data_IF_047216052468
#
_entry.id   IF_047216052468
#
_cell.length_a   1.000
_cell.length_b   1.000
_cell.length_c   1.000
_cell.angle_alpha   90.00
_cell.angle_beta   90.00
_cell.angle_gamma   90.00
#
_symmetry.space_group_name_H-M   'P 1'
#
loop_
_entity.id
_entity.type
_entity.pdbx_description
1 polymer ?
#
# COMPACT_ATOMS: atom_id res chain seq x y z
N UNK A 1 -2.37 -0.13 -15.25
CA UNK A 1 -1.38 -0.11 -14.11
C UNK A 1 -2.13 -0.93 -12.71
N UNK A 2 -1.61 -1.59 -12.61
CA UNK A 2 -2.35 -2.37 -11.10
C UNK A 2 -1.87 -1.80 -9.31
N UNK A 3 -2.46 -1.69 -8.92
CA UNK A 3 -1.96 -1.08 -7.30
C UNK A 3 -1.24 -1.67 -6.74
N UNK A 4 -1.24 -3.19 -6.62
CA UNK A 4 -0.22 -4.09 -5.88
C UNK A 4 1.02 -3.48 -6.18
N UNK A 5 1.55 -2.85 -7.36
CA UNK A 5 2.85 -2.67 -7.51
C UNK A 5 3.20 -1.48 -6.94
N UNK A 6 2.21 -0.39 -6.82
CA UNK A 6 2.30 0.81 -5.61
C UNK A 6 2.36 0.46 -4.46
N UNK A 7 1.94 -0.10 -3.87
CA UNK A 7 1.32 -0.79 -2.45
C UNK A 7 2.47 -1.36 -2.23
N UNK A 8 3.13 -2.01 -2.83
CA UNK A 8 4.55 -3.07 -2.68
C UNK A 8 5.99 -1.53 -3.15
N UNK A 9 5.85 -0.91 -3.70
CA UNK A 9 6.73 -0.06 -4.12
C UNK A 9 6.58 1.16 -2.37
N UNK A 10 5.73 1.11 -2.16
CA UNK A 10 5.26 2.20 -0.59
C UNK A 10 5.79 1.20 0.33
N UNK A 11 5.56 0.04 0.86
CA UNK A 11 6.17 -1.00 1.66
C UNK A 11 7.09 -0.68 1.87
N UNK A 12 8.04 -1.12 0.53
CA UNK A 12 9.71 -1.12 0.52
C UNK A 12 9.95 0.22 0.83
N UNK A 13 9.94 1.61 0.27
CA UNK A 13 10.23 2.52 0.58
C UNK A 13 10.66 2.79 2.22
N UNK A 14 9.06 2.84 2.56
CA UNK A 14 8.72 2.63 4.14
C UNK A 14 10.15 2.15 5.09
N UNK A 15 10.14 0.75 4.62
CA UNK A 15 11.09 -0.23 4.92
C UNK A 15 12.69 0.45 4.77
N UNK A 16 13.04 0.94 4.04
CA UNK A 16 14.43 1.14 3.37
C UNK A 16 14.49 2.37 4.32
N UNK A 17 13.57 3.07 4.35
CA UNK A 17 13.51 4.75 4.80
C UNK A 17 13.76 3.92 6.80
N UNK A 18 13.15 2.98 7.05
CA UNK A 18 13.29 2.43 8.70
C UNK A 18 14.88 1.88 9.01
N UNK A 19 15.18 1.45 7.84
CA UNK A 19 16.24 0.41 7.98
C UNK A 19 17.97 1.35 7.74
N UNK A 20 17.61 2.29 6.87
CA UNK A 20 18.93 3.25 6.75
C UNK A 20 18.53 4.58 7.48
N UNK A 21 17.75 5.19 7.33
CA UNK A 21 17.52 6.33 7.36
C UNK A 21 17.89 7.27 6.44
N UNK A 22 18.04 6.60 5.30
CA UNK A 22 18.24 7.87 4.20
C UNK A 22 16.35 8.74 3.94
N UNK A 23 16.90 9.92 3.00
CA UNK A 23 16.13 10.68 3.14
C UNK A 23 15.02 10.25 1.84
N UNK A 24 16.10 9.75 0.92
CA UNK A 24 15.90 9.44 -0.52
C UNK A 24 14.44 8.56 -0.47
N UNK A 25 14.48 7.44 0.63
CA UNK A 25 13.19 6.74 0.66
C UNK A 25 12.40 6.98 1.19
N UNK A 26 12.47 8.64 1.83
CA UNK A 26 11.14 9.32 2.63
C UNK A 26 9.90 10.02 1.31
N UNK A 27 10.96 10.70 0.17
CA UNK A 27 10.57 10.99 -0.80
C UNK A 27 10.23 9.82 -1.46
N UNK A 28 10.93 9.05 -1.46
CA UNK A 28 9.70 7.88 -2.38
C UNK A 28 8.63 7.53 -2.54
N UNK A 29 8.54 7.08 -0.41
CA UNK A 29 7.50 6.82 0.16
C UNK A 29 6.43 7.94 -0.14
N UNK A 30 6.48 9.25 0.13
CA UNK A 30 5.77 10.13 -0.48
C UNK A 30 5.02 10.14 -1.32
N UNK A 31 5.81 10.27 -2.55
CA UNK A 31 5.33 10.61 -4.09
C UNK A 31 4.81 8.79 -4.76
N UNK A 32 5.40 7.84 -4.37
CA UNK A 32 4.32 7.05 -3.87
C UNK A 32 2.97 7.00 -3.74
N UNK A 33 3.02 7.04 -2.27
CA UNK A 33 1.37 7.33 -1.36
C UNK A 33 0.23 8.03 -1.77
N UNK A 34 1.29 9.26 -2.11
CA UNK A 34 0.47 11.07 -3.20
C UNK A 34 -0.62 9.95 -4.40
N UNK A 35 0.57 9.17 -5.38
CA UNK A 35 -0.28 8.62 -6.69
C UNK A 35 -1.64 7.75 -5.95
N UNK A 36 -1.16 6.93 -4.85
CA UNK A 36 -2.45 6.09 -4.44
C UNK A 36 -2.81 6.91 -3.93
N UNK A 37 -2.96 7.42 -3.47
CA UNK A 37 -3.87 8.44 -2.29
C UNK A 37 -5.10 9.40 -3.70
N UNK A 38 -4.62 9.73 -4.73
CA UNK A 38 -5.02 10.23 -5.79
C UNK A 38 -5.64 9.44 -6.84
N UNK A 39 -4.90 8.17 -6.86
CA UNK A 39 -6.06 7.31 -8.46
C UNK A 39 -6.30 5.94 -7.78
N UNK A 40 -5.36 5.36 -6.88
CA UNK A 40 -6.30 4.53 -6.44
C UNK A 40 -7.36 4.16 -5.21
N UNK A 41 -7.25 5.11 -4.74
CA UNK A 41 -8.29 4.86 -3.27
C UNK A 41 -9.99 5.74 -3.73
N UNK A 42 -10.24 4.47 -3.49
CA UNK A 42 -11.91 4.69 -4.10
C UNK A 42 -12.83 5.52 -2.66
N UNK A 43 -13.11 6.77 -2.46
CA UNK A 43 -14.07 7.54 -1.33
C UNK A 43 -15.39 6.69 -1.69
N UNK A 44 -15.59 6.56 -2.95
CA UNK A 44 -17.08 6.56 -3.43
C UNK A 44 -17.46 5.23 -3.07
N UNK A 45 -16.85 4.05 -3.11
CA UNK A 45 -17.72 2.64 -3.33
C UNK A 45 -16.33 2.22 -2.45
N UNK A 46 -15.18 2.68 -1.76
CA UNK A 46 -14.85 2.09 -0.56
C UNK A 46 -13.49 1.30 -1.20
N UNK A 47 -11.94 0.70 -0.61
CA UNK A 47 -11.44 0.19 -0.69
C UNK A 47 -10.57 0.81 -2.00
N UNK A 48 -9.51 0.67 -2.81
CA UNK A 48 -8.69 0.77 -3.92
C UNK A 48 -9.10 0.08 -5.22
N UNK A 49 -9.20 0.77 -6.44
CA UNK A 49 -9.31 0.29 -7.88
C UNK A 49 -8.22 -0.17 -7.86
N UNK A 50 -8.50 -1.76 -8.38
CA UNK A 50 -7.65 -2.95 -8.85
C UNK A 50 -6.38 -2.59 -10.11
N UNK A 51 -6.83 -1.81 -11.20
CA UNK A 51 -6.66 -1.30 -12.28
C UNK A 51 -6.49 0.02 -12.80
N UNK A 52 -5.87 0.78 -13.15
CA UNK A 52 -6.16 2.14 -14.18
C UNK A 52 -5.26 2.07 -15.48
N UNK A 53 -5.53 2.57 -16.49
CA UNK A 53 -5.70 2.91 -17.68
C UNK A 53 -4.25 3.63 -18.07
N UNK A 54 -4.24 3.65 -19.15
CA UNK A 54 -2.52 4.74 -19.50
C UNK A 54 -2.72 6.39 -19.29
N UNK A 55 -3.86 6.87 -18.75
CA UNK A 55 -4.62 7.71 -18.28
C UNK A 55 -4.62 8.22 -16.72
N UNK A 56 -4.58 7.02 -16.00
CA UNK A 56 -4.75 6.93 -14.72
C UNK A 56 -6.40 6.60 -14.14
N UNK A 57 -6.88 6.38 -14.82
CA UNK A 57 -8.22 6.55 -14.72
C UNK A 57 -9.07 5.08 -14.07
N UNK A 58 -9.70 4.77 -13.59
CA UNK A 58 -9.79 3.61 -13.29
C UNK A 58 -10.64 2.80 -14.54
N UNK A 59 -9.96 1.70 -14.31
CA UNK A 59 -10.52 0.36 -15.17
C UNK A 59 -10.60 -0.98 -15.08
N UNK A 60 -11.08 -2.31 -15.55
CA UNK A 60 -11.00 -3.27 -14.98
C UNK A 60 -10.73 -4.27 -16.45
N UNK A 61 -10.04 -4.06 -17.17
CA UNK A 61 -10.08 -4.59 -18.50
C UNK A 61 -8.74 -5.94 -18.55
N UNK A 62 -8.18 -5.99 -17.98
CA UNK A 62 -7.30 -7.12 -17.32
C UNK A 62 -8.17 -7.54 -16.45
N UNK A 63 -8.45 -7.04 -15.08
CA UNK A 63 -9.22 -7.37 -14.10
C UNK A 63 -10.24 -6.93 -13.60
N UNK A 64 -11.48 -6.76 -13.60
CA UNK A 64 -12.89 -6.17 -13.27
C UNK A 64 -13.17 -6.19 -11.65
N UNK A 65 -13.34 -4.99 -11.22
CA UNK A 65 -13.73 -4.88 -9.65
C UNK A 65 -12.95 -4.78 -8.83
N UNK A 66 -12.42 -5.32 -7.84
CA UNK A 66 -11.36 -5.12 -6.60
C UNK A 66 -11.08 -6.14 -5.59
N UNK A 67 -10.23 -7.37 -6.14
CA UNK A 67 -10.50 -8.83 -5.51
C UNK A 67 -9.32 -8.67 -4.86
N UNK A 68 -8.41 -7.69 -4.65
CA UNK A 68 -7.15 -7.41 -3.87
C UNK A 68 -7.38 -6.21 -2.46
N UNK A 69 -7.27 -7.27 -1.33
CA UNK A 69 -7.31 -6.36 -0.04
C UNK A 69 -6.05 -6.52 -0.14
N UNK A 70 -5.20 -7.70 -0.11
CA UNK A 70 -3.83 -7.49 0.71
C UNK A 70 -3.21 -6.43 0.65
N UNK A 71 -2.65 -6.25 -0.68
CA UNK A 71 -2.32 -5.22 -0.80
C UNK A 71 -2.01 -3.90 -0.60
N UNK A 72 -3.57 -3.51 -0.62
CA UNK A 72 -3.82 -2.23 -0.49
C UNK A 72 -3.74 -2.10 1.54
N UNK A 73 -4.26 -3.15 2.13
CA UNK A 73 -3.94 -3.00 3.44
C UNK A 73 -2.46 -3.47 4.35
N UNK A 74 -1.92 -4.37 3.44
CA UNK A 74 -0.03 -4.15 3.59
C UNK A 74 0.03 -2.80 3.93
N UNK A 75 0.26 -2.15 2.54
CA UNK A 75 0.69 -0.69 2.36
C UNK A 75 0.36 0.20 3.27
N UNK A 76 -0.71 0.26 4.13
CA UNK A 76 -1.30 1.29 5.14
C UNK A 76 -0.55 0.61 6.40
N UNK A 77 -0.56 -0.73 6.73
CA UNK A 77 -0.14 -0.86 8.15
C UNK A 77 1.25 -1.35 8.08
N UNK A 78 2.46 -1.67 7.05
CA UNK A 78 3.31 -1.64 7.15
C UNK A 78 4.52 -0.62 7.64
N UNK A 79 4.38 0.54 7.48
CA UNK A 79 5.05 2.01 7.55
C UNK A 79 4.60 1.95 9.10
N UNK A 80 4.04 1.15 9.82
CA UNK A 80 3.29 1.41 11.28
C UNK A 80 3.80 0.21 12.14
N UNK A 81 4.67 -0.33 11.65
CA UNK A 81 5.05 -2.19 12.40
C UNK A 81 6.82 -1.99 12.49
N UNK A 82 7.74 -2.34 13.00
CA UNK A 82 8.75 -3.25 12.98
C UNK A 82 8.75 -3.90 12.15
N UNK A 83 10.21 -4.18 11.61
CA UNK A 83 10.92 -4.97 10.11
C UNK A 83 10.41 -6.49 10.71
N UNK A 84 10.71 -6.81 11.35
CA UNK A 84 10.30 -7.90 12.14
C UNK A 84 9.80 -8.43 13.65
N UNK A 85 9.25 -9.18 14.16
CA UNK A 85 8.53 -10.27 13.23
C UNK A 85 7.71 -9.87 11.99
N UNK A 86 7.35 -10.79 11.29
CA UNK A 86 6.33 -10.45 10.27
C UNK A 86 5.04 -9.98 10.96
N UNK A 87 4.29 -9.57 9.48
CA UNK A 87 2.91 -8.89 10.06
C UNK A 87 2.60 -9.10 11.07
N UNK A 88 1.60 -10.45 10.54
CA UNK A 88 0.57 -11.17 11.34
C UNK A 88 1.28 -11.15 12.96
N UNK A 89 2.38 -11.88 12.87
CA UNK A 89 2.82 -12.03 14.29
C UNK A 89 3.12 -10.15 15.01
N UNK A 90 3.21 -9.41 14.61
CA UNK A 90 3.90 -8.12 15.18
C UNK A 90 2.09 -7.58 15.29
N UNK A 91 1.08 -7.74 14.27
CA UNK A 91 -0.15 -8.01 14.82
C UNK A 91 -1.04 -7.94 15.91
N UNK A 92 -0.58 -9.51 15.91
CA UNK A 92 -0.78 -9.79 17.15
C UNK A 92 -0.71 -9.66 18.54
N UNK A 93 -0.29 -7.96 19.03
CA UNK A 93 0.26 -7.58 19.79
C UNK A 93 -0.41 -6.72 20.07
N UNK A 94 -1.28 -6.33 19.30
CA UNK A 94 -2.49 -5.18 19.36
C UNK A 94 -3.99 -5.98 19.47
N UNK A 95 -4.01 -7.02 19.01
CA UNK A 95 -5.31 -7.36 19.15
C UNK A 95 -5.73 -8.46 20.89
N UNK A 96 -6.70 -7.65 21.36
CA UNK A 96 -6.92 -7.93 22.60
C UNK A 96 -7.40 -9.56 22.21
N UNK A 97 -6.71 -10.38 23.10
CA UNK A 97 -7.83 -11.97 23.42
C UNK A 97 -8.75 -11.56 23.84
N UNK A 98 -9.87 -11.82 23.42
CA UNK A 98 -11.46 -12.31 23.77
C UNK A 98 -10.81 -13.06 24.91
#
# INVERSE_FOLDING_TARGET
>A
RLHWVHAEGCAAAAALLRRTGDAQYQQWYQRVWRFIDRCFIDRAAGSWHHELDEHNRPAGTLWPGKPDLYHAYQAVLLPQLPLAPGLARSLSAYVTKL
#
